data_IF_230903855679
#
_entry.id   IF_230903855679
#
_cell.length_a   1.000
_cell.length_b   1.000
_cell.length_c   1.000
_cell.angle_alpha   90.00
_cell.angle_beta   90.00
_cell.angle_gamma   90.00
#
_symmetry.space_group_name_H-M   'P 1'
#
loop_
_entity.id
_entity.type
_entity.pdbx_description
1 polymer ?
#
# COMPACT_ATOMS: atom_id res chain seq x y z
N UNK A 1 -70.84 45.11 -29.07
CA UNK A 1 -71.60 44.16 -29.43
C UNK A 1 -71.05 42.69 -29.55
N UNK A 2 -70.97 42.12 -28.26
CA UNK A 2 -70.25 40.38 -28.30
C UNK A 2 -68.97 40.36 -29.25
N UNK A 3 -67.86 40.11 -29.21
CA UNK A 3 -67.32 39.26 -27.45
C UNK A 3 -67.43 38.07 -27.27
N UNK A 4 -66.85 37.55 -27.32
CA UNK A 4 -67.09 35.84 -26.53
C UNK A 4 -68.04 34.99 -26.55
N UNK A 5 -68.11 33.95 -27.53
CA UNK A 5 -68.34 32.19 -27.25
C UNK A 5 -68.02 31.63 -28.60
N UNK A 6 -66.78 31.54 -29.14
CA UNK A 6 -66.15 30.56 -29.53
C UNK A 6 -66.27 29.12 -29.01
N UNK A 7 -67.11 28.00 -29.11
CA UNK A 7 -67.26 27.29 -28.16
C UNK A 7 -66.39 25.83 -28.60
N UNK A 8 -65.73 25.59 -27.49
CA UNK A 8 -65.00 24.64 -27.76
C UNK A 8 -65.57 23.09 -28.22
N UNK A 9 -66.63 22.51 -28.56
CA UNK A 9 -67.42 21.72 -29.41
C UNK A 9 -66.99 22.02 -30.80
N UNK A 10 -66.70 23.51 -31.27
CA UNK A 10 -67.04 23.60 -33.00
C UNK A 10 -65.37 23.14 -33.13
N UNK A 11 -64.47 23.70 -32.71
CA UNK A 11 -63.11 23.06 -32.35
C UNK A 11 -62.58 21.84 -32.10
N UNK A 12 -63.24 21.17 -31.50
CA UNK A 12 -63.64 19.59 -31.15
C UNK A 12 -64.38 18.72 -32.55
N UNK A 13 -65.51 19.20 -33.24
CA UNK A 13 -66.56 19.13 -34.12
C UNK A 13 -65.54 19.25 -35.49
N UNK A 14 -64.61 20.40 -35.99
CA UNK A 14 -64.40 19.75 -37.53
C UNK A 14 -62.99 19.54 -37.67
N UNK A 15 -62.42 19.35 -36.62
CA UNK A 15 -60.80 18.45 -36.51
C UNK A 15 -60.88 16.91 -36.58
N UNK A 16 -62.33 16.39 -36.04
CA UNK A 16 -63.12 14.77 -36.29
C UNK A 16 -63.32 14.24 -37.82
N UNK A 17 -63.79 15.51 -38.42
CA UNK A 17 -64.28 15.47 -39.50
C UNK A 17 -63.38 15.39 -40.64
N UNK A 18 -61.98 15.65 -41.07
CA UNK A 18 -61.08 15.57 -41.63
C UNK A 18 -59.99 14.82 -41.57
N UNK A 19 -59.90 13.75 -40.39
CA UNK A 19 -59.17 12.40 -40.80
C UNK A 19 -59.52 11.36 -41.09
N UNK A 20 -60.83 11.51 -41.21
CA UNK A 20 -61.90 9.92 -41.55
C UNK A 20 -62.13 9.56 -42.99
N UNK A 21 -61.11 10.42 -44.06
CA UNK A 21 -61.15 9.11 -46.00
C UNK A 21 -60.26 9.12 -46.36
N UNK A 22 -59.47 7.81 -46.17
CA UNK A 22 -58.14 7.32 -46.22
C UNK A 22 -58.32 5.70 -46.29
N UNK A 23 -59.47 5.02 -47.33
CA UNK A 23 -58.82 3.44 -47.67
C UNK A 23 -60.06 2.89 -48.29
N UNK A 24 -60.10 2.88 -49.74
CA UNK A 24 -60.96 2.20 -50.59
C UNK A 24 -60.87 0.61 -50.16
N UNK A 25 -62.05 -0.13 -50.34
CA UNK A 25 -62.51 -0.87 -50.88
C UNK A 25 -63.13 -1.63 -49.30
N UNK A 26 -64.34 -1.58 -49.49
CA UNK A 26 -65.25 -1.57 -48.32
C UNK A 26 -65.93 -1.02 -47.73
N UNK A 27 -67.01 -0.15 -47.99
CA UNK A 27 -67.21 0.95 -47.53
C UNK A 27 -68.22 0.34 -46.34
N UNK A 28 -68.41 0.74 -44.84
CA UNK A 28 -68.78 0.88 -43.78
C UNK A 28 -69.60 2.13 -43.70
N UNK A 29 -70.97 2.33 -44.02
CA UNK A 29 -71.28 3.41 -43.71
C UNK A 29 -71.23 4.29 -41.85
N UNK A 30 -71.15 5.24 -41.72
CA UNK A 30 -70.31 6.18 -40.30
C UNK A 30 -71.89 6.86 -39.83
N UNK A 31 -73.25 5.84 -39.70
CA UNK A 31 -73.97 6.21 -38.75
C UNK A 31 -73.35 6.59 -37.26
N UNK A 32 -73.33 7.64 -36.95
CA UNK A 32 -72.67 7.62 -35.17
C UNK A 32 -74.25 7.51 -34.27
N UNK A 33 -74.00 5.78 -34.03
CA UNK A 33 -75.00 5.05 -34.00
C UNK A 33 -74.29 3.77 -33.45
N UNK A 34 -73.84 3.57 -31.97
CA UNK A 34 -73.21 1.69 -31.48
C UNK A 34 -72.15 1.54 -32.32
N UNK A 35 -71.38 2.16 -33.40
CA UNK A 35 -70.31 1.43 -34.18
C UNK A 35 -68.89 1.93 -33.41
N UNK A 36 -69.47 3.16 -32.99
CA UNK A 36 -68.39 4.11 -32.07
C UNK A 36 -67.43 3.40 -31.28
N UNK A 37 -68.64 2.84 -30.18
CA UNK A 37 -68.35 2.11 -28.89
C UNK A 37 -67.87 0.79 -29.41
N UNK A 38 -68.24 0.47 -30.57
CA UNK A 38 -67.52 -1.20 -31.45
C UNK A 38 -65.98 -1.19 -31.24
N UNK A 39 -65.87 0.37 -32.10
CA UNK A 39 -64.74 0.29 -32.41
C UNK A 39 -63.82 0.62 -31.48
N UNK A 40 -64.04 1.84 -30.54
CA UNK A 40 -63.63 2.06 -29.01
C UNK A 40 -63.15 0.92 -28.31
N UNK A 41 -63.78 0.01 -28.12
CA UNK A 41 -63.81 -1.10 -27.84
C UNK A 41 -62.81 -2.18 -28.71
N UNK A 42 -62.82 -2.81 -29.37
CA UNK A 42 -61.64 -2.72 -30.23
C UNK A 42 -60.27 -2.51 -30.35
N UNK A 43 -60.34 -1.20 -30.27
CA UNK A 43 -59.52 -0.39 -30.37
C UNK A 43 -58.25 -0.79 -29.22
N UNK A 44 -59.42 -0.74 -27.52
CA UNK A 44 -58.71 -1.01 -26.18
C UNK A 44 -58.43 -2.76 -26.43
N UNK A 45 -59.00 -3.43 -27.02
CA UNK A 45 -58.66 -4.92 -26.82
C UNK A 45 -57.48 -5.26 -27.87
N UNK A 46 -57.25 -4.60 -28.82
CA UNK A 46 -55.67 -4.65 -29.36
C UNK A 46 -54.80 -3.59 -28.80
N UNK A 47 -55.18 -2.50 -28.09
CA UNK A 47 -54.05 -1.51 -27.26
C UNK A 47 -53.67 -2.51 -26.10
N UNK A 48 -54.78 -3.30 -25.27
CA UNK A 48 -54.49 -4.39 -24.48
C UNK A 48 -53.42 -5.72 -24.59
N UNK A 49 -53.73 -6.11 -26.11
CA UNK A 49 -52.95 -7.35 -26.63
C UNK A 49 -52.06 -6.46 -27.41
N UNK A 50 -51.51 -5.33 -27.14
CA UNK A 50 -50.04 -5.12 -27.99
C UNK A 50 -49.30 -4.43 -27.23
N UNK A 51 -50.29 -3.72 -26.19
CA UNK A 51 -49.11 -3.13 -24.44
C UNK A 51 -48.30 -4.94 -24.13
N UNK A 52 -48.34 -5.77 -23.91
CA UNK A 52 -47.49 -6.82 -23.75
C UNK A 52 -46.77 -7.39 -24.45
N UNK A 53 -47.13 -7.07 -26.09
CA UNK A 53 -46.83 -7.45 -27.10
C UNK A 53 -45.41 -6.96 -27.86
N UNK A 54 -45.44 -5.64 -27.72
CA UNK A 54 -44.61 -4.83 -27.97
C UNK A 54 -44.29 -3.39 -27.07
N UNK A 55 -44.96 -2.89 -26.24
CA UNK A 55 -44.34 -1.60 -25.71
C UNK A 55 -43.45 -2.38 -24.51
N UNK A 56 -44.01 -3.41 -23.86
CA UNK A 56 -43.29 -4.06 -22.23
C UNK A 56 -41.79 -4.85 -23.21
N UNK A 57 -41.73 -5.36 -24.41
CA UNK A 57 -40.51 -5.91 -24.49
C UNK A 57 -39.54 -4.76 -25.36
N UNK A 58 -39.66 -3.94 -25.79
CA UNK A 58 -39.47 -2.41 -26.34
C UNK A 58 -38.57 -1.61 -25.26
N UNK A 59 -39.62 -1.17 -23.92
CA UNK A 59 -39.02 -0.59 -22.66
C UNK A 59 -37.88 -0.93 -22.15
N UNK A 60 -37.86 -2.82 -22.30
CA UNK A 60 -36.78 -4.18 -21.55
C UNK A 60 -35.93 -3.46 -22.37
N UNK A 61 -35.63 -3.81 -23.82
CA UNK A 61 -34.53 -3.74 -24.70
C UNK A 61 -34.04 -2.27 -23.88
N UNK A 62 -34.78 -1.03 -24.25
CA UNK A 62 -33.67 -0.20 -23.79
C UNK A 62 -33.03 -0.05 -22.34
N UNK A 63 -33.71 -0.42 -21.86
CA UNK A 63 -33.34 -0.34 -20.16
C UNK A 63 -32.55 -1.40 -20.20
N UNK A 64 -31.92 -2.61 -20.67
CA UNK A 64 -31.00 -3.72 -21.40
C UNK A 64 -29.83 -2.80 -21.58
N UNK A 65 -29.98 -2.10 -22.74
CA UNK A 65 -29.29 -1.63 -23.02
C UNK A 65 -28.33 -0.26 -22.55
N UNK A 66 -29.09 0.33 -22.18
CA UNK A 66 -28.79 1.55 -21.06
C UNK A 66 -28.21 1.23 -19.65
N UNK A 67 -28.41 0.28 -18.82
CA UNK A 67 -28.25 -1.08 -18.24
C UNK A 67 -26.64 -1.52 -18.60
N UNK A 68 -26.63 -2.02 -19.41
CA UNK A 68 -25.56 -2.32 -20.25
C UNK A 68 -24.21 -1.55 -20.62
N UNK A 69 -24.31 -0.15 -21.18
CA UNK A 69 -23.86 0.62 -21.36
C UNK A 69 -23.16 1.54 -20.36
N UNK A 70 -24.31 1.94 -19.84
CA UNK A 70 -24.06 3.17 -18.22
C UNK A 70 -24.03 2.21 -17.00
N UNK A 71 -24.37 1.09 -17.11
CA UNK A 71 -23.16 -0.05 -15.85
C UNK A 71 -22.20 -0.81 -16.19
N UNK A 72 -22.26 -0.98 -17.31
CA UNK A 72 -20.64 -1.45 -17.31
C UNK A 72 -19.41 -0.02 -17.64
N UNK A 73 -20.27 1.27 -17.93
CA UNK A 73 -19.00 2.20 -17.55
C UNK A 73 -18.86 2.45 -16.11
N UNK A 74 -19.87 2.12 -15.12
CA UNK A 74 -19.80 3.17 -14.20
C UNK A 74 -18.59 1.60 -13.27
N UNK A 75 -19.42 0.23 -13.64
CA UNK A 75 -18.18 -0.89 -13.00
C UNK A 75 -16.93 -0.67 -13.67
N UNK A 76 -16.62 -0.49 -14.57
CA UNK A 76 -15.09 -0.04 -15.43
C UNK A 76 -14.65 0.93 -14.35
N UNK A 77 -15.08 1.93 -14.73
CA UNK A 77 -14.85 3.48 -13.48
C UNK A 77 -14.41 3.14 -11.98
N UNK A 78 -15.39 1.78 -11.61
CA UNK A 78 -15.24 1.53 -9.59
C UNK A 78 -14.10 0.58 -9.98
N UNK A 79 -13.88 -0.25 -10.45
CA UNK A 79 -13.03 -1.13 -10.73
C UNK A 79 -11.66 -0.65 -10.98
N UNK A 80 -11.10 0.51 -12.06
CA UNK A 80 -10.66 1.36 -12.28
C UNK A 80 -9.81 2.18 -11.15
N UNK A 81 -10.66 2.30 -10.15
CA UNK A 81 -11.15 3.39 -8.95
C UNK A 81 -10.08 2.37 -7.64
N UNK A 82 -10.66 1.23 -7.68
CA UNK A 82 -10.28 0.22 -7.04
C UNK A 82 -8.58 -0.66 -7.67
N UNK A 83 -8.46 -0.79 -8.09
CA UNK A 83 -7.20 -0.75 -9.05
C UNK A 83 -6.16 0.00 -8.69
N UNK A 84 -6.48 1.65 -8.77
CA UNK A 84 -5.49 2.45 -8.46
C UNK A 84 -5.46 2.49 -6.99
N UNK A 85 -6.75 2.82 -6.11
CA UNK A 85 -6.45 2.30 -5.07
C UNK A 85 -5.67 1.18 -4.49
N UNK A 86 -5.53 0.49 -4.78
CA UNK A 86 -4.42 -0.77 -4.37
C UNK A 86 -3.20 -0.99 -5.08
N UNK A 87 -3.14 -0.43 -5.91
CA UNK A 87 -1.73 -0.28 -6.79
C UNK A 87 -1.11 1.32 -5.60
N UNK A 88 -2.09 1.98 -5.16
CA UNK A 88 -1.03 3.28 -4.25
C UNK A 88 -1.26 2.34 -2.91
N UNK A 89 -2.03 1.61 -2.51
CA UNK A 89 -1.79 1.33 -0.86
C UNK A 89 -0.51 -0.08 -1.12
N UNK A 90 -0.09 -0.33 -2.31
CA UNK A 90 1.04 -1.43 -2.46
C UNK A 90 2.25 -0.97 -2.47
N UNK A 91 1.85 0.28 -3.18
CA UNK A 91 3.56 1.18 -3.61
C UNK A 91 3.81 2.15 -2.33
N UNK A 92 2.83 2.60 -1.27
CA UNK A 92 3.07 2.68 -0.18
C UNK A 92 3.58 1.58 0.81
N UNK A 93 2.72 0.56 1.26
CA UNK A 93 3.45 -0.68 2.16
C UNK A 93 4.80 -1.10 1.52
N UNK A 94 5.44 -1.09 0.09
CA UNK A 94 6.72 -1.46 -0.21
C UNK A 94 7.35 -0.13 -0.17
N UNK A 95 6.90 0.72 0.28
CA UNK A 95 7.86 2.02 0.40
C UNK A 95 8.04 1.98 1.92
N UNK A 96 7.30 1.89 3.05
CA UNK A 96 7.14 1.60 4.08
C UNK A 96 8.21 0.39 4.61
N UNK A 97 8.21 -0.45 3.85
CA UNK A 97 9.06 -2.22 4.12
C UNK A 97 10.47 -1.51 3.90
N UNK A 98 10.01 -0.77 2.61
CA UNK A 98 12.08 -0.66 2.30
C UNK A 98 12.41 0.59 3.95
N UNK A 99 11.48 1.41 3.93
CA UNK A 99 12.37 2.24 4.98
C UNK A 99 12.63 1.70 6.43
N UNK A 100 11.75 0.51 6.81
CA UNK A 100 11.66 -0.51 8.20
C UNK A 100 12.90 -0.98 7.82
N UNK A 101 13.36 -2.03 7.19
CA UNK A 101 14.00 -2.74 6.58
C UNK A 101 15.22 -1.92 6.60
N UNK A 102 15.27 -0.18 6.10
CA UNK A 102 16.83 0.08 6.02
C UNK A 102 17.56 0.80 7.39
N UNK A 103 15.94 1.14 8.26
CA UNK A 103 16.31 1.63 9.54
C UNK A 103 16.82 0.30 10.41
N UNK A 104 16.08 -0.99 10.82
CA UNK A 104 16.57 -1.85 11.06
C UNK A 104 18.06 -1.91 10.44
N UNK A 105 18.64 -2.35 9.27
CA UNK A 105 20.12 -2.45 9.16
C UNK A 105 20.96 -1.46 9.45
N UNK A 106 20.43 -0.41 9.51
CA UNK A 106 21.17 1.19 10.51
C UNK A 106 21.28 0.68 11.72
N UNK A 107 20.37 0.63 12.18
CA UNK A 107 19.85 0.13 13.77
C UNK A 107 21.81 -0.96 14.27
N UNK A 108 21.62 -2.35 13.46
CA UNK A 108 22.05 -3.32 13.62
C UNK A 108 23.23 -2.82 13.49
N UNK A 109 23.38 -2.20 12.14
CA UNK A 109 25.14 -1.12 12.02
C UNK A 109 25.75 -0.82 13.45
N UNK A 110 24.95 0.54 13.72
CA UNK A 110 25.18 1.33 15.08
C UNK A 110 25.72 0.23 16.22
N UNK A 111 24.30 -1.02 16.34
CA UNK A 111 24.97 -1.48 17.37
C UNK A 111 26.09 -2.19 16.96
N UNK A 112 26.46 -2.83 15.70
CA UNK A 112 27.95 -3.86 15.47
C UNK A 112 29.07 -2.55 15.92
N UNK A 113 28.60 -1.61 15.01
CA UNK A 113 29.63 -0.51 15.57
C UNK A 113 30.23 -0.33 17.41
N UNK A 114 29.09 -0.19 17.58
CA UNK A 114 29.51 -0.26 19.52
C UNK A 114 29.92 -1.05 19.71
N UNK A 115 29.59 -2.60 19.80
CA UNK A 115 29.92 -3.57 19.95
C UNK A 115 31.49 -3.82 20.23
N UNK A 116 31.70 -3.40 18.97
CA UNK A 116 33.51 -3.61 17.95
C UNK A 116 34.29 -2.45 19.38
N UNK A 117 33.45 -1.35 18.94
CA UNK A 117 34.53 -0.34 20.00
C UNK A 117 34.48 -0.84 21.21
N UNK A 118 33.32 -1.55 22.04
CA UNK A 118 33.27 -1.69 23.27
C UNK A 118 34.84 -2.64 23.39
N UNK A 119 34.33 -4.32 22.57
CA UNK A 119 35.11 -5.32 22.67
C UNK A 119 36.95 -5.00 21.83
N UNK A 120 37.26 -3.39 21.62
CA UNK A 120 38.19 -3.12 21.42
C UNK A 120 39.06 -2.63 22.65
N UNK A 121 38.39 -1.69 22.73
CA UNK A 121 38.31 -0.78 24.43
C UNK A 121 38.61 -1.95 25.12
N UNK A 122 37.82 -3.06 25.49
CA UNK A 122 38.23 -3.68 26.36
C UNK A 122 39.61 -4.48 25.95
N UNK A 123 40.09 -5.00 24.79
CA UNK A 123 41.41 -5.57 24.93
C UNK A 123 42.34 -4.83 24.72
N UNK A 124 42.23 -3.37 24.48
CA UNK A 124 42.73 -2.56 24.62
C UNK A 124 43.52 -2.54 26.36
N UNK A 125 42.88 -2.28 26.82
CA UNK A 125 42.63 -2.39 28.56
C UNK A 125 43.27 -3.22 29.21
N UNK A 126 42.66 -4.15 28.62
CA UNK A 126 43.78 -5.91 29.25
C UNK A 126 45.09 -5.88 28.71
N UNK A 127 45.43 -5.35 27.38
CA UNK A 127 46.60 -5.65 26.88
C UNK A 127 47.38 -4.49 27.41
N UNK A 128 46.89 -3.84 27.83
CA UNK A 128 47.52 -2.15 28.69
C UNK A 128 48.02 -2.99 30.30
N UNK A 129 46.79 -3.51 30.57
CA UNK A 129 46.99 -4.15 31.82
C UNK A 129 48.27 -5.32 31.88
N UNK A 130 48.16 -5.98 31.26
CA UNK A 130 48.98 -6.74 30.91
C UNK A 130 50.64 -6.91 30.33
N UNK A 131 50.72 -5.47 30.01
CA UNK A 131 52.25 -4.94 29.73
C UNK A 131 52.94 -4.11 30.87
N UNK A 132 51.69 -3.55 32.19
CA UNK A 132 52.13 -2.66 32.96
C UNK A 132 52.41 -3.78 33.98
N UNK A 133 51.76 -5.03 34.25
CA UNK A 133 51.98 -6.24 35.02
C UNK A 133 53.43 -7.04 34.67
N UNK A 134 53.60 -7.45 32.98
CA UNK A 134 55.14 -7.92 32.88
C UNK A 134 55.90 -6.23 32.95
N UNK A 135 55.51 -5.36 32.92
CA UNK A 135 56.78 -4.63 33.46
C UNK A 135 57.28 -4.00 34.93
N UNK A 136 56.40 -4.48 35.59
CA UNK A 136 56.31 -4.38 37.25
C UNK A 136 57.38 -5.83 37.34
N UNK A 137 56.65 -7.04 36.76
CA UNK A 137 57.66 -7.94 37.30
C UNK A 137 59.29 -7.99 36.62
N UNK A 138 59.55 -7.46 35.61
CA UNK A 138 60.86 -7.28 35.06
C UNK A 138 61.45 -6.51 36.08
N UNK A 139 60.69 -4.97 36.17
CA UNK A 139 61.81 -4.33 37.39
C UNK A 139 61.58 -5.31 38.39
N UNK A 140 61.13 -5.98 39.00
CA UNK A 140 61.16 -7.05 40.43
C UNK A 140 62.27 -7.56 40.27
N UNK A 141 62.66 -8.53 38.96
CA UNK A 141 63.25 -9.52 38.47
C UNK A 141 64.97 -9.10 38.20
N UNK A 142 64.67 -7.70 37.95
CA UNK A 142 65.93 -6.93 37.92
C UNK A 142 66.46 -6.40 38.64
N UNK A 143 65.52 -5.70 39.77
CA UNK A 143 66.36 -5.77 40.97
C UNK A 143 66.72 -6.79 42.22
N UNK A 144 65.55 -8.40 42.26
CA UNK A 144 66.60 -9.22 42.31
C UNK A 144 68.05 -10.05 41.83
N UNK A 145 67.89 -9.74 40.47
CA UNK A 145 69.31 -10.23 40.24
C UNK A 145 70.45 -9.16 40.75
N UNK A 146 70.14 -8.12 40.40
CA UNK A 146 71.07 -6.99 40.60
C UNK A 146 72.00 -7.29 41.87
N UNK A 147 70.95 -7.81 43.05
CA UNK A 147 71.28 -8.22 44.40
C UNK A 147 72.02 -9.08 44.98
N UNK A 148 71.40 -10.02 43.61
CA UNK A 148 72.56 -11.82 43.41
C UNK A 148 74.01 -11.57 42.78
N UNK A 149 74.30 -10.38 42.08
CA UNK A 149 74.97 -10.30 41.21
C UNK A 149 76.11 -9.18 42.46
N UNK A 150 75.47 -8.39 43.60
CA UNK A 150 76.44 -7.74 44.14
C UNK A 150 77.16 -8.74 45.22
N UNK A 151 76.11 -9.57 45.72
CA UNK A 151 76.35 -11.01 46.86
C UNK A 151 77.79 -11.57 46.23
N UNK A 152 77.31 -12.65 44.87
CA UNK A 152 78.35 -12.76 44.31
C UNK A 152 79.72 -12.20 43.74
N UNK A 153 79.99 -10.69 43.51
CA UNK A 153 80.96 -10.06 43.05
C UNK A 153 81.62 -10.20 44.09
N UNK A 154 80.89 -9.97 45.65
CA UNK A 154 81.60 -9.15 47.05
C UNK A 154 82.29 -10.87 47.16
N UNK A 155 81.80 -11.77 47.13
CA UNK A 155 82.26 -13.49 47.25
C UNK A 155 83.74 -13.99 45.91
N UNK A 156 83.46 -12.88 44.73
CA UNK A 156 84.54 -13.06 44.05
C UNK A 156 85.70 -12.03 44.32
N UNK A 157 85.48 -11.26 45.10
CA UNK A 157 86.40 -9.55 45.58
C UNK A 157 87.10 -10.77 46.70
N UNK A 158 86.19 -11.28 47.74
CA UNK A 158 87.25 -12.24 48.57
C UNK A 158 88.09 -13.44 47.98
N UNK A 159 87.86 -14.14 46.79
CA UNK A 159 88.39 -14.92 46.59
C UNK A 159 89.95 -14.75 45.63
N UNK A 160 89.19 -13.63 44.75
CA UNK A 160 90.48 -13.00 44.24
C UNK A 160 91.80 -12.45 45.20
N UNK A 161 90.97 -11.35 46.24
CA UNK A 161 92.11 -11.00 47.32
C UNK A 161 92.64 -12.72 47.93
N UNK A 162 92.31 -13.45 48.39
CA UNK A 162 92.93 -14.41 48.87
C UNK A 162 93.73 -15.17 48.41
N UNK A 163 93.70 -15.18 47.28
CA UNK A 163 94.46 -15.47 46.00
C UNK A 163 95.85 -14.11 46.23
N UNK A 164 95.29 -13.50 45.71
CA UNK A 164 96.91 -12.51 45.52
C UNK A 164 97.45 -12.06 47.23
N UNK A 165 97.08 -12.33 47.81
CA UNK A 165 97.66 -11.85 49.21
C UNK A 165 98.13 -13.45 50.15
N UNK A 166 97.86 -14.55 49.12
CA UNK A 166 99.04 -15.68 49.61
C UNK A 166 98.28 -16.51 50.84
N UNK A 167 97.14 -15.67 51.29
CA UNK A 167 96.77 -16.51 53.02
C UNK A 167 95.11 -16.02 53.32
N UNK A 168 94.53 -16.85 53.24
CA UNK A 168 93.16 -16.91 54.22
C UNK A 168 92.79 -15.32 54.67
N UNK A 169 91.63 -14.09 53.73
CA UNK A 169 91.39 -13.35 54.97
C UNK A 169 90.17 -14.38 55.20
N UNK A 170 90.20 -14.56 56.54
CA UNK A 170 88.60 -15.14 57.15
C UNK A 170 88.01 -13.44 57.91
N UNK A 171 87.26 -13.30 57.54
CA UNK A 171 86.09 -12.45 58.00
C UNK A 171 84.76 -11.50 57.35
#
# INVERSE_FOLDING_TARGET
MSLFAVSTKDLLSNALVTAGSGASEGGVNVDADGTIVVHIVLFLILMAALKPLLFDPLLKLFEEREKRTIGAREKAAEEDKKTSKASGEYADQMTKARAEGNAEREKLRSEGLKKEADILARVRAEAQKTLEEGRARVSEEGKAARQALEIEAANLGKDLASRVLGREVRG
#
